data_IF_640923330907
#
_entry.id   IF_640923330907
#
_cell.length_a   1.000
_cell.length_b   1.000
_cell.length_c   1.000
_cell.angle_alpha   90.00
_cell.angle_beta   90.00
_cell.angle_gamma   90.00
#
_symmetry.space_group_name_H-M   'P 1'
#
loop_
_entity.id
_entity.type
_entity.pdbx_description
1 polymer ?
#
# COMPACT_ATOMS: atom_id res chain seq x y z
N UNK A 1 0.01 0.26 21.67
CA UNK A 1 1.23 -0.78 20.65
C UNK A 1 2.03 0.60 20.12
N UNK A 2 3.11 0.65 19.79
CA UNK A 2 3.25 1.72 19.03
C UNK A 2 4.01 0.92 17.85
N UNK A 3 3.86 1.46 16.09
CA UNK A 3 3.90 0.99 15.21
C UNK A 3 5.64 0.68 14.97
N UNK A 4 6.46 1.16 15.76
CA UNK A 4 7.74 0.86 15.82
C UNK A 4 8.36 -0.67 16.65
N UNK A 5 7.03 -0.81 17.61
CA UNK A 5 7.41 -2.64 18.01
C UNK A 5 6.69 -3.12 16.86
N UNK A 6 5.99 -2.82 16.21
CA UNK A 6 5.30 -3.72 15.05
C UNK A 6 6.41 -4.27 14.29
N UNK A 7 6.92 -3.29 13.59
CA UNK A 7 8.10 -3.14 12.58
C UNK A 7 9.09 -3.78 13.35
N UNK A 8 9.38 -4.07 14.50
CA UNK A 8 10.79 -4.69 15.12
C UNK A 8 10.18 -6.32 15.37
N UNK A 9 8.85 -6.48 15.16
CA UNK A 9 8.58 -7.79 15.33
C UNK A 9 8.69 -8.32 14.20
N UNK A 10 8.14 -8.24 12.94
CA UNK A 10 8.75 -7.87 11.62
C UNK A 10 9.88 -8.50 11.14
N UNK A 11 11.38 -7.41 11.41
CA UNK A 11 12.22 -7.14 10.90
C UNK A 11 13.83 -7.68 11.87
N UNK A 12 12.66 -7.54 13.75
CA UNK A 12 13.62 -7.85 14.70
C UNK A 12 14.27 -6.67 15.09
N UNK A 13 15.43 -6.88 16.03
CA UNK A 13 16.30 -5.24 16.09
C UNK A 13 17.15 -4.97 15.19
N UNK A 14 17.69 -5.74 14.45
CA UNK A 14 18.56 -5.75 13.23
C UNK A 14 18.36 -4.57 12.47
N UNK A 15 17.08 -3.84 12.57
CA UNK A 15 17.10 -2.98 10.90
C UNK A 15 16.31 -1.76 12.20
N UNK A 16 17.10 -0.43 11.91
CA UNK A 16 16.49 0.54 12.37
C UNK A 16 16.69 1.12 10.47
N UNK A 17 15.82 2.46 9.93
CA UNK A 17 15.76 2.61 9.00
C UNK A 17 16.37 3.97 9.26
N UNK A 18 17.11 4.33 10.46
CA UNK A 18 17.60 5.42 10.46
C UNK A 18 19.45 4.97 10.20
N UNK A 19 19.76 3.76 10.11
CA UNK A 19 20.85 3.22 10.22
C UNK A 19 21.45 3.46 8.96
N UNK A 20 22.22 4.27 7.92
CA UNK A 20 22.57 4.31 6.61
C UNK A 20 21.75 5.35 6.23
N UNK A 21 20.61 6.37 6.69
CA UNK A 21 20.03 7.63 6.08
C UNK A 21 21.21 9.05 6.90
N UNK A 22 21.73 9.73 6.14
CA UNK A 22 22.00 10.64 6.88
C UNK A 22 20.13 11.75 7.04
N UNK A 23 20.38 12.10 8.36
CA UNK A 23 19.55 12.41 8.89
C UNK A 23 18.74 14.02 8.29
N UNK A 24 17.97 13.28 7.31
CA UNK A 24 16.90 14.54 6.89
C UNK A 24 16.38 14.49 7.83
N UNK A 25 16.56 15.87 8.46
CA UNK A 25 15.62 15.91 9.92
C UNK A 25 13.97 16.40 9.66
N UNK A 26 13.47 15.80 8.81
CA UNK A 26 12.49 16.53 7.90
C UNK A 26 11.31 15.18 8.24
N UNK A 27 11.97 13.65 7.88
CA UNK A 27 11.51 12.48 7.70
C UNK A 27 10.90 11.55 8.77
N UNK A 28 9.85 11.80 9.19
CA UNK A 28 9.55 11.42 10.77
C UNK A 28 8.89 9.83 10.05
N UNK A 29 9.16 9.38 9.28
CA UNK A 29 8.32 8.11 8.79
C UNK A 29 9.29 6.92 8.50
N UNK A 30 8.85 6.27 9.61
CA UNK A 30 9.63 5.06 9.99
C UNK A 30 9.69 4.12 8.48
N UNK A 31 8.55 4.03 7.61
CA UNK A 31 8.66 2.49 6.87
C UNK A 31 8.29 3.47 5.21
N UNK A 32 7.41 4.36 5.12
CA UNK A 32 6.70 5.23 3.93
C UNK A 32 7.63 5.50 2.95
N UNK A 33 8.97 6.22 2.91
CA UNK A 33 9.92 6.35 2.08
C UNK A 33 10.82 5.46 2.23
N UNK A 34 10.57 3.99 2.60
CA UNK A 34 11.80 2.99 2.70
C UNK A 34 12.17 1.65 2.28
N UNK A 35 10.77 1.62 0.84
CA UNK A 35 10.16 0.64 0.41
C UNK A 35 11.57 0.29 -0.69
N UNK A 36 12.15 1.02 -1.05
CA UNK A 36 13.33 0.44 -1.82
C UNK A 36 14.44 0.38 -1.28
N UNK A 37 15.09 -0.08 0.41
CA UNK A 37 15.68 0.34 1.05
C UNK A 37 15.26 -1.12 1.59
N UNK A 38 14.01 -1.68 1.84
CA UNK A 38 14.17 -2.68 2.32
C UNK A 38 14.25 -3.61 0.99
N UNK A 39 13.89 -3.36 0.03
CA UNK A 39 14.14 -4.23 -1.14
C UNK A 39 15.69 -4.56 -1.81
N UNK A 40 16.36 -3.56 -1.21
CA UNK A 40 18.33 -3.83 -1.83
C UNK A 40 18.75 -4.58 0.09
N UNK A 41 17.88 -4.56 0.64
CA UNK A 41 18.16 -5.33 1.94
C UNK A 41 18.22 -6.93 2.20
N UNK A 42 16.65 -6.98 1.37
CA UNK A 42 16.07 -8.01 1.53
C UNK A 42 15.60 -9.01 -0.05
N UNK A 43 16.25 -8.35 -1.13
CA UNK A 43 16.15 -9.18 -2.44
C UNK A 43 15.11 -10.10 -2.50
N UNK A 44 15.73 -11.25 -1.78
CA UNK A 44 14.67 -12.75 -1.95
C UNK A 44 13.26 -12.48 -1.24
N UNK A 45 13.09 -11.67 -0.39
CA UNK A 45 12.07 -11.47 0.38
C UNK A 45 10.69 -9.87 0.23
N UNK A 46 11.39 -9.64 -0.85
CA UNK A 46 10.99 -8.33 -1.87
C UNK A 46 10.49 -8.80 -3.24
N UNK A 47 8.81 -8.14 -3.49
CA UNK A 47 8.69 -8.55 -4.49
C UNK A 47 7.33 -7.11 -4.86
N UNK A 48 6.88 -7.41 -6.15
CA UNK A 48 5.38 -6.33 -6.33
C UNK A 48 3.88 -7.42 -6.42
N UNK A 49 3.28 -7.12 -6.32
CA UNK A 49 2.11 -6.47 -6.34
C UNK A 49 1.80 -6.25 -7.97
N UNK A 50 1.28 -6.84 -8.94
CA UNK A 50 1.33 -6.10 -10.10
C UNK A 50 0.59 -6.81 -10.83
N UNK A 51 -0.50 -6.40 -11.77
CA UNK A 51 -1.30 -6.68 -12.97
C UNK A 51 -0.88 -7.57 -13.97
N UNK A 52 0.45 -7.36 -14.49
CA UNK A 52 1.21 -8.33 -15.50
C UNK A 52 2.36 -9.50 -14.86
N UNK A 53 1.91 -10.18 -15.10
CA UNK A 53 2.81 -11.49 -14.87
C UNK A 53 4.64 -10.80 -14.75
N UNK A 54 5.03 -10.15 -15.74
CA UNK A 54 6.42 -9.81 -15.93
C UNK A 54 6.62 -7.94 -16.39
N UNK A 55 7.88 -7.69 -15.49
CA UNK A 55 7.85 -6.25 -15.81
C UNK A 55 7.87 -6.05 -17.87
N UNK A 56 7.09 -5.28 -17.98
CA UNK A 56 6.55 -4.16 -19.41
C UNK A 56 7.96 -3.15 -19.51
N UNK A 57 9.00 -4.05 -20.13
CA UNK A 57 10.17 -3.08 -20.59
C UNK A 57 9.78 -1.86 -21.62
N UNK A 58 9.35 -2.42 -22.41
CA UNK A 58 8.48 -1.23 -23.64
C UNK A 58 7.86 -0.23 -23.17
N UNK A 59 8.68 1.18 -23.29
CA UNK A 59 8.13 2.38 -22.39
C UNK A 59 6.27 2.76 -23.21
N UNK A 60 6.71 2.39 -24.55
CA UNK A 60 5.92 2.82 -25.68
C UNK A 60 4.59 1.78 -25.36
N UNK A 61 4.57 0.61 -24.87
CA UNK A 61 3.62 -0.67 -24.73
C UNK A 61 2.72 -0.54 -23.56
N UNK A 62 3.65 0.00 -22.32
CA UNK A 62 3.64 0.67 -21.13
C UNK A 62 2.43 1.74 -21.26
N UNK A 63 2.92 2.53 -21.93
CA UNK A 63 2.27 3.46 -21.79
C UNK A 63 0.24 3.67 -22.50
N UNK A 64 0.43 2.28 -23.68
CA UNK A 64 -0.47 1.49 -24.19
C UNK A 64 -1.77 1.21 -23.04
N UNK A 65 -0.74 0.11 -21.84
CA UNK A 65 -1.62 -0.60 -21.51
C UNK A 65 -2.27 -0.04 -19.70
N UNK A 66 -1.30 0.83 -19.70
CA UNK A 66 -1.41 1.66 -18.41
C UNK A 66 -2.48 2.28 -17.85
N UNK A 67 -2.90 2.10 -16.82
CA UNK A 67 -4.21 3.16 -16.32
C UNK A 67 -4.36 3.66 -15.05
N UNK A 68 -4.00 5.02 -14.94
CA UNK A 68 -3.91 5.69 -13.82
C UNK A 68 -4.83 6.51 -13.26
N UNK A 69 -5.86 6.77 -12.31
CA UNK A 69 -6.85 7.16 -11.81
C UNK A 69 -6.85 8.61 -12.42
N UNK A 70 -6.38 9.02 -12.42
CA UNK A 70 -6.55 10.91 -13.12
C UNK A 70 -6.82 11.04 -14.77
N UNK A 71 -6.37 9.84 -15.12
CA UNK A 71 -6.96 9.55 -16.43
C UNK A 71 -8.09 9.20 -17.04
N UNK A 72 -9.04 8.62 -15.78
CA UNK A 72 -10.26 8.24 -15.73
C UNK A 72 -11.35 9.83 -15.92
N UNK A 73 -11.28 10.52 -15.90
CA UNK A 73 -11.57 11.81 -15.51
C UNK A 73 -12.53 12.28 -17.12
N UNK A 74 -13.76 12.41 -16.94
CA UNK A 74 -14.63 12.49 -18.05
C UNK A 74 -14.82 11.21 -19.01
N UNK A 75 -14.27 10.22 -18.59
CA UNK A 75 -13.85 8.92 -19.67
C UNK A 75 -14.67 7.71 -18.79
N UNK A 76 -16.11 7.17 -19.17
CA UNK A 76 -17.00 6.02 -18.47
C UNK A 76 -15.99 5.18 -18.99
N UNK A 77 -15.45 4.71 -20.02
CA UNK A 77 -15.07 3.76 -19.71
C UNK A 77 -14.03 3.22 -19.31
N UNK A 78 -12.97 4.06 -19.60
CA UNK A 78 -11.24 3.91 -18.23
C UNK A 78 -11.71 4.09 -16.76
N UNK A 79 -12.76 4.69 -16.20
CA UNK A 79 -13.30 4.48 -15.17
C UNK A 79 -13.33 2.99 -14.74
N UNK A 80 -14.23 2.33 -15.54
CA UNK A 80 -14.90 1.24 -15.12
C UNK A 80 -13.50 0.45 -15.56
N UNK A 81 -12.62 0.44 -16.73
CA UNK A 81 -11.33 -0.65 -16.97
C UNK A 81 -10.74 -0.37 -15.26
N UNK A 82 -10.69 1.32 -14.81
CA UNK A 82 -9.99 1.27 -13.44
C UNK A 82 -10.35 0.49 -12.54
N UNK A 83 -11.93 0.50 -12.12
CA UNK A 83 -12.40 -0.03 -11.29
C UNK A 83 -12.45 -1.20 -11.13
N UNK A 84 -12.44 -1.83 -12.00
CA UNK A 84 -12.34 -3.71 -12.22
C UNK A 84 -10.83 -3.86 -11.60
N UNK A 85 -9.74 -3.61 -11.83
CA UNK A 85 -8.37 -3.54 -11.78
C UNK A 85 -8.23 -3.38 -9.91
N UNK A 86 -8.82 -2.31 -9.75
CA UNK A 86 -9.04 -1.90 -8.45
C UNK A 86 -9.89 -2.97 -7.57
N UNK A 87 -10.90 -3.46 -7.79
CA UNK A 87 -11.74 -4.68 -7.10
C UNK A 87 -10.78 -6.11 -7.36
N UNK A 88 -9.31 -6.01 -7.92
CA UNK A 88 -9.17 -7.18 -8.01
C UNK A 88 -7.82 -7.21 -6.97
N UNK A 89 -7.51 -5.78 -6.26
CA UNK A 89 -6.04 -5.69 -5.32
C UNK A 89 -7.34 -5.51 -4.30
N UNK A 90 -8.25 -5.27 -4.29
CA UNK A 90 -9.31 -4.97 -2.93
C UNK A 90 -9.68 -6.53 -2.27
N UNK A 91 -9.88 -7.23 -3.24
CA UNK A 91 -10.19 -8.70 -2.77
C UNK A 91 -9.15 -9.49 -2.37
N UNK A 92 -7.58 -8.96 -3.16
CA UNK A 92 -6.53 -9.65 -2.46
C UNK A 92 -6.22 -9.22 -0.89
N UNK A 93 -6.71 -7.75 -0.69
CA UNK A 93 -5.61 -6.80 0.69
C UNK A 93 -7.42 -7.27 1.57
N UNK A 94 -8.25 -7.55 1.35
CA UNK A 94 -10.31 -8.41 2.16
C UNK A 94 -9.35 -9.83 2.40
N UNK A 95 -8.57 -10.26 1.82
CA UNK A 95 -8.25 -11.89 2.14
C UNK A 95 -6.96 -11.60 3.27
N UNK A 96 -6.32 -10.76 3.16
CA UNK A 96 -4.71 -10.82 3.88
C UNK A 96 -5.48 -9.89 5.27
N UNK A 97 -6.56 -9.01 4.76
CA UNK A 97 -7.55 -8.77 6.36
C UNK A 97 -7.81 -9.89 7.22
N UNK A 98 -8.63 -10.59 6.72
CA UNK A 98 -9.22 -11.60 7.30
C UNK A 98 -8.63 -12.29 8.10
N UNK A 99 -7.08 -12.42 8.02
CA UNK A 99 -6.36 -12.91 8.63
C UNK A 99 -5.11 -12.72 9.62
N UNK A 100 -5.68 -11.16 9.57
CA UNK A 100 -3.88 -10.41 10.10
C UNK A 100 -4.83 -9.48 11.26
N UNK A 101 -3.95 -8.73 12.33
CA UNK A 101 -4.07 -7.27 12.73
C UNK A 101 -3.15 -6.43 11.70
N UNK A 102 -4.27 -5.28 11.17
CA UNK A 102 -3.23 -4.49 10.63
C UNK A 102 -2.95 -3.00 11.26
N UNK A 103 -1.92 -2.60 10.84
CA UNK A 103 -1.48 -1.54 11.15
C UNK A 103 -1.26 -0.63 9.32
N UNK A 104 -1.42 0.61 9.65
CA UNK A 104 -0.92 1.33 8.58
C UNK A 104 -0.11 2.60 8.88
N UNK A 105 0.65 3.15 8.24
CA UNK A 105 1.41 4.20 8.44
C UNK A 105 1.30 5.24 6.72
N UNK A 106 0.78 6.37 6.77
CA UNK A 106 0.20 7.09 5.96
C UNK A 106 1.11 8.41 5.55
N UNK A 107 0.59 9.26 4.55
CA UNK A 107 0.64 10.58 4.28
C UNK A 107 -0.53 11.37 4.78
N UNK A 108 -1.60 10.97 4.57
CA UNK A 108 -2.88 11.48 4.68
C UNK A 108 -2.72 12.91 6.20
N UNK A 109 -1.96 12.93 6.73
CA UNK A 109 -1.73 13.88 8.02
C UNK A 109 -1.61 15.18 7.09
N UNK A 110 -0.56 14.75 5.75
CA UNK A 110 0.27 15.83 5.65
C UNK A 110 -0.57 16.49 3.80
N UNK A 111 -1.22 15.55 3.38
CA UNK A 111 -2.02 16.04 2.16
C UNK A 111 -3.35 16.89 2.53
N UNK A 112 -4.03 17.72 1.36
CA UNK A 112 -4.94 18.26 1.38
C UNK A 112 -6.18 17.35 1.15
N UNK A 113 -7.27 17.61 2.60
CA UNK A 113 -7.77 16.03 2.88
C UNK A 113 -8.75 16.32 1.81
N UNK A 114 -9.45 17.10 1.21
CA UNK A 114 -10.73 17.80 0.26
C UNK A 114 -10.62 17.21 -0.96
N UNK A 115 -9.30 17.37 -1.56
CA UNK A 115 -8.35 16.44 -2.74
C UNK A 115 -8.45 15.03 -2.35
N UNK A 116 -8.07 14.30 -1.33
CA UNK A 116 -8.36 13.35 -0.91
C UNK A 116 -9.98 12.59 -0.89
N UNK A 117 -10.70 13.40 -0.37
CA UNK A 117 -11.84 13.22 0.09
C UNK A 117 -12.84 13.09 -1.54
N UNK A 118 -12.10 14.17 -2.26
CA UNK A 118 -12.98 13.99 -3.54
C UNK A 118 -12.96 13.20 -4.70
N UNK A 119 -11.94 12.36 -4.13
CA UNK A 119 -11.09 10.61 -5.27
C UNK A 119 -12.38 10.02 -4.46
N UNK A 120 -13.21 9.90 -3.70
CA UNK A 120 -13.91 8.92 -2.92
C UNK A 120 -15.21 8.92 -3.52
N UNK A 121 -16.17 7.72 -3.48
CA UNK A 121 -17.34 7.75 -4.62
C UNK A 121 -18.74 7.90 -3.46
N UNK A 122 -18.22 7.80 -2.11
CA UNK A 122 -19.44 8.26 -1.29
C UNK A 122 -19.59 9.24 -0.11
N UNK A 123 -20.17 10.11 -0.10
CA UNK A 123 -20.32 10.65 1.35
C UNK A 123 -19.92 10.10 2.54
N UNK A 124 -20.23 9.29 2.79
CA UNK A 124 -19.77 8.76 4.17
C UNK A 124 -18.70 8.43 4.28
N UNK A 125 -17.50 7.84 2.99
CA UNK A 125 -16.00 8.22 2.77
C UNK A 125 -15.51 9.28 3.30
N UNK A 126 -16.25 10.10 2.35
CA UNK A 126 -15.60 11.31 2.22
C UNK A 126 -15.54 12.10 4.13
N UNK A 127 -16.83 11.90 4.46
CA UNK A 127 -16.46 12.31 5.79
C UNK A 127 -15.73 11.93 6.66
N UNK A 128 -15.71 10.40 6.78
CA UNK A 128 -14.74 9.78 7.56
C UNK A 128 -13.33 9.51 7.25
N UNK A 129 -12.77 9.87 6.20
CA UNK A 129 -11.40 10.61 5.99
C UNK A 129 -10.92 11.80 6.48
N UNK A 130 -11.90 12.73 6.43
CA UNK A 130 -11.78 13.96 7.58
C UNK A 130 -12.08 13.41 9.01
N UNK A 131 -12.55 12.96 9.30
CA UNK A 131 -12.33 12.48 10.75
C UNK A 131 -11.17 11.96 10.74
N UNK A 132 -10.41 11.08 10.10
CA UNK A 132 -9.81 10.07 10.79
C UNK A 132 -8.06 11.25 10.28
N UNK A 133 -7.99 12.05 9.56
CA UNK A 133 -6.95 13.62 8.73
C UNK A 133 -7.06 14.26 10.52
N UNK A 134 -8.26 14.59 10.74
CA UNK A 134 -8.19 15.68 11.95
C UNK A 134 -7.86 14.69 13.47
N UNK A 135 -7.91 13.26 13.57
CA UNK A 135 -7.60 12.21 14.39
C UNK A 135 -5.88 12.50 14.49
N UNK A 136 -5.46 12.47 13.40
CA UNK A 136 -4.31 12.27 13.08
C UNK A 136 -3.32 13.30 12.98
N UNK A 137 -3.70 14.45 12.39
CA UNK A 137 -3.42 15.71 12.89
C UNK A 137 -3.04 15.74 14.30
N UNK A 138 -4.04 16.02 14.86
CA UNK A 138 -3.78 15.78 16.56
C UNK A 138 -3.63 15.39 17.50
N UNK A 139 -2.94 14.12 17.23
CA UNK A 139 -1.92 13.39 17.80
C UNK A 139 -0.67 13.63 17.25
N UNK A 140 -0.38 13.67 15.94
CA UNK A 140 0.82 14.26 15.51
C UNK A 140 1.39 13.11 15.06
N UNK A 141 0.61 12.13 14.79
CA UNK A 141 0.75 10.33 14.58
C UNK A 141 0.72 10.37 12.66
N UNK A 142 1.69 9.66 12.05
CA UNK A 142 1.02 8.92 10.78
C UNK A 142 1.04 7.88 10.74
N UNK A 143 0.86 6.97 12.03
CA UNK A 143 0.58 5.61 12.10
C UNK A 143 -0.73 5.12 12.79
N UNK A 144 -1.98 4.54 12.22
CA UNK A 144 -2.81 3.87 13.18
C UNK A 144 -3.53 2.80 13.07
N UNK A 145 -3.46 1.60 14.02
CA UNK A 145 -4.26 0.44 13.84
C UNK A 145 -5.40 0.51 12.88
N UNK A 146 -5.64 -0.25 12.52
CA UNK A 146 -7.30 0.03 11.63
C UNK A 146 -7.99 -1.52 12.10
N UNK A 147 -8.50 -0.80 12.66
CA UNK A 147 -9.93 -1.93 13.38
C UNK A 147 -11.38 -2.44 12.67
N UNK A 148 -11.31 -2.04 11.13
CA UNK A 148 -12.82 -2.46 10.84
C UNK A 148 -12.39 -2.04 9.47
N UNK A 149 -12.66 -3.08 8.43
CA UNK A 149 -12.54 -3.56 7.14
C UNK A 149 -13.26 -2.00 6.43
N UNK A 150 -13.93 -0.78 6.83
CA UNK A 150 -14.56 -0.33 6.17
C UNK A 150 -13.27 1.22 5.99
N UNK A 151 -12.38 1.16 7.35
CA UNK A 151 -11.48 1.93 7.54
C UNK A 151 -10.01 1.85 6.51
N UNK A 152 -10.34 0.44 6.78
CA UNK A 152 -8.93 -0.69 5.96
C UNK A 152 -9.34 -0.45 4.34
N UNK A 153 -10.91 -0.32 3.61
CA UNK A 153 -11.38 -0.44 2.25
C UNK A 153 -10.65 1.11 1.85
N UNK A 154 -11.19 2.22 2.97
CA UNK A 154 -11.30 3.81 2.17
C UNK A 154 -9.29 3.99 2.17
N UNK A 155 -8.30 3.35 3.12
CA UNK A 155 -6.98 3.58 2.84
C UNK A 155 -6.36 2.82 1.45
N UNK A 156 -6.79 1.60 1.33
CA UNK A 156 -7.00 1.13 0.44
C UNK A 156 -7.07 1.87 -1.36
N UNK A 157 -8.48 2.23 -1.29
CA UNK A 157 -8.79 2.78 -2.42
C UNK A 157 -8.01 4.47 -2.34
N UNK A 158 -7.53 5.20 -1.36
CA UNK A 158 -6.93 6.60 -1.82
C UNK A 158 -5.71 6.08 -1.82
N UNK A 159 -5.11 4.86 -1.22
CA UNK A 159 -3.50 4.61 -2.12
C UNK A 159 -3.24 4.18 -3.54
N UNK A 160 -4.39 3.29 -3.80
CA UNK A 160 -4.38 2.95 -5.05
C UNK A 160 -4.80 4.47 -6.29
N UNK A 161 -5.55 5.05 -5.46
CA UNK A 161 -6.04 6.06 -6.63
C UNK A 161 -4.94 7.50 -6.62
N UNK A 162 -3.64 6.95 -5.88
CA UNK A 162 -2.64 7.72 -5.73
C UNK A 162 -2.89 8.87 -4.93
N UNK A 163 -4.16 8.98 -4.31
CA UNK A 163 -4.24 10.61 -3.31
C UNK A 163 -3.58 10.51 -1.56
N UNK A 164 -2.90 9.30 -1.30
CA UNK A 164 -2.10 9.06 -0.19
C UNK A 164 -1.20 7.77 -0.05
N UNK A 165 -0.12 8.45 -0.43
CA UNK A 165 1.05 7.04 0.35
C UNK A 165 0.61 6.23 1.64
N UNK A 166 0.64 4.77 1.90
CA UNK A 166 0.28 4.27 2.59
C UNK A 166 0.78 3.26 2.88
N UNK A 167 1.37 2.25 4.12
CA UNK A 167 2.26 1.49 3.83
C UNK A 167 0.97 0.33 4.75
N UNK A 168 0.81 -0.72 3.78
CA UNK A 168 -0.16 -1.44 5.07
C UNK A 168 0.86 -2.37 5.83
N UNK A 169 0.73 -2.93 6.96
CA UNK A 169 1.23 -3.80 7.71
C UNK A 169 0.71 -5.01 8.55
N UNK A 170 0.71 -6.20 7.97
CA UNK A 170 0.15 -7.57 8.14
C UNK A 170 0.87 -8.07 9.24
N UNK A 171 0.44 -7.87 10.19
CA UNK A 171 1.18 -7.95 11.59
C UNK A 171 1.34 -9.63 11.68
N UNK A 172 0.17 -10.59 11.72
CA UNK A 172 0.72 -11.93 12.13
C UNK A 172 1.18 -12.73 10.93
N UNK A 173 1.14 -12.40 9.51
CA UNK A 173 1.75 -13.18 8.36
C UNK A 173 3.52 -12.24 7.92
N UNK A 174 3.68 -11.16 8.70
CA UNK A 174 4.87 -10.50 8.80
C UNK A 174 4.99 -10.16 7.15
N UNK A 175 3.79 -9.40 7.02
CA UNK A 175 4.00 -8.93 5.10
C UNK A 175 3.66 -7.40 5.40
N UNK A 176 4.62 -6.39 4.83
CA UNK A 176 4.48 -5.21 4.45
C UNK A 176 4.03 -5.05 2.94
N UNK A 177 2.92 -3.76 2.50
CA UNK A 177 3.06 -3.44 1.55
C UNK A 177 2.84 -1.83 1.17
N UNK A 178 3.69 -1.69 0.56
CA UNK A 178 3.63 -0.28 -0.28
C UNK A 178 2.27 0.23 -0.82
N UNK A 179 1.51 1.34 -0.74
CA UNK A 179 0.72 1.74 -2.20
C UNK A 179 1.67 2.63 -2.99
N UNK A 180 1.61 2.39 -4.32
CA UNK A 180 2.70 3.30 -5.12
C UNK A 180 1.62 3.38 -6.63
N UNK A 181 2.16 3.85 -8.09
CA UNK A 181 1.65 4.27 -8.77
C UNK A 181 1.36 2.72 -9.87
N UNK A 182 0.70 3.20 -10.48
CA UNK A 182 0.31 2.00 -11.34
C UNK A 182 -0.24 0.67 -11.19
N UNK A 183 -0.55 0.39 -10.11
CA UNK A 183 -0.70 -1.11 -9.87
C UNK A 183 0.27 -1.84 -9.75
N UNK A 184 1.26 -1.18 -9.02
CA UNK A 184 2.34 -2.43 -8.92
C UNK A 184 3.00 -1.49 -7.57
N UNK A 185 2.30 -2.53 -6.60
CA UNK A 185 3.13 -2.23 -5.16
C UNK A 185 3.94 -3.19 -4.44
N UNK A 186 4.80 -2.35 -4.28
CA UNK A 186 6.00 -2.64 -3.45
C UNK A 186 5.43 -3.95 -2.44
N UNK A 187 6.05 -4.96 -1.97
CA UNK A 187 5.97 -5.37 -1.21
C UNK A 187 7.11 -6.69 -0.40
N UNK A 188 7.01 -6.63 0.72
CA UNK A 188 7.75 -7.38 1.36
C UNK A 188 7.22 -9.04 2.37
N UNK A 189 7.69 -9.95 2.55
CA UNK A 189 7.21 -10.80 2.82
C UNK A 189 8.16 -11.95 3.62
N UNK A 190 8.13 -12.38 4.74
CA UNK A 190 8.83 -12.55 5.86
C UNK A 190 9.27 -13.81 6.18
N UNK A 191 7.91 -14.80 6.01
CA UNK A 191 8.10 -16.20 6.02
C UNK A 191 7.62 -16.67 4.30
N UNK A 192 8.49 -17.21 4.40
CA UNK A 192 8.10 -18.30 2.90
C UNK A 192 6.48 -19.11 2.42
N UNK A 193 6.13 -19.29 3.88
CA UNK A 193 4.62 -20.40 3.99
C UNK A 193 3.58 -18.80 3.65
N UNK A 194 3.60 -18.02 4.09
CA UNK A 194 2.82 -16.88 3.94
C UNK A 194 3.28 -15.86 2.50
N UNK A 195 4.33 -16.49 1.65
CA UNK A 195 4.84 -15.59 0.52
C UNK A 195 3.77 -16.84 -0.69
N UNK A 196 3.98 -18.06 0.01
CA UNK A 196 3.27 -18.86 -0.75
C UNK A 196 1.93 -18.89 -1.29
N UNK A 197 1.18 -18.55 0.17
CA UNK A 197 -0.40 -18.17 0.31
C UNK A 197 -0.81 -17.00 -0.36
N UNK A 198 0.14 -15.82 -0.46
CA UNK A 198 -0.34 -15.09 -0.99
C UNK A 198 0.01 -14.74 -2.16
N UNK A 199 0.71 -15.85 -2.91
CA UNK A 199 0.98 -15.72 -4.47
C UNK A 199 -0.15 -16.66 -4.79
N UNK A 200 -1.28 -17.87 -4.06
CA UNK A 200 -2.39 -18.25 -4.64
C UNK A 200 -3.28 -17.26 -4.46
N UNK A 201 -3.52 -16.58 -3.20
CA UNK A 201 -4.64 -15.21 -2.92
C UNK A 201 -4.77 -14.42 -4.51
N UNK A 202 -3.05 -14.14 -5.11
CA UNK A 202 -2.81 -12.90 -5.98
C UNK A 202 -3.20 -13.86 -7.02
N UNK A 203 -3.03 -15.10 -7.29
CA UNK A 203 -3.14 -15.68 -9.04
C UNK A 203 -5.25 -16.00 -8.94
N UNK A 204 -5.45 -16.13 -7.57
CA UNK A 204 -6.88 -16.15 -7.80
C UNK A 204 -7.80 -15.02 -8.15
N UNK A 205 -7.45 -14.05 -7.99
CA UNK A 205 -7.89 -12.64 -8.43
C UNK A 205 -7.30 -11.93 -9.32
N UNK A 206 -6.33 -12.54 -10.13
CA UNK A 206 -5.54 -12.18 -11.33
C UNK A 206 -4.46 -11.14 -11.12
N UNK A 207 -3.99 -11.04 -9.97
CA UNK A 207 -2.75 -10.28 -9.56
C UNK A 207 -1.87 -11.20 -9.52
N UNK A 208 -0.54 -11.03 -9.94
CA UNK A 208 0.88 -11.55 -9.82
C UNK A 208 1.62 -10.98 -8.68
N UNK A 209 2.55 -12.19 -7.98
CA UNK A 209 3.26 -11.16 -6.92
C UNK A 209 4.78 -12.07 -7.67
N UNK A 210 5.34 -11.09 -8.15
CA UNK A 210 6.52 -10.51 -8.85
C UNK A 210 7.66 -10.14 -8.11
N UNK A 211 8.71 -11.60 -8.52
CA UNK A 211 9.74 -11.37 -7.82
C UNK A 211 10.55 -9.75 -8.46
N UNK A 212 11.71 -9.39 -7.75
CA UNK A 212 12.09 -8.15 -8.06
C UNK A 212 13.54 -8.93 -8.25
N UNK A 213 14.07 -9.76 -8.79
CA UNK A 213 15.02 -10.22 -8.90
C UNK A 213 14.74 -10.83 -10.33
N UNK A 214 13.63 -10.87 -11.05
CA UNK A 214 13.49 -11.44 -11.98
C UNK A 214 13.52 -10.77 -13.38
#
# INVERSE_FOLDING_TARGET
>A
MNITKVVEGIWGKKWSPSEGVEQDTECDSALLDHSHLVAERFPQKSFNLDRFPLQIKNQTIFEQVNIFFDMTDGNPSLIQSYLREEEKFKQVFRKLWAYNSVWIETTLPNVNVETAADALDSENKKIRVKEIHSQLKASGSKSMKINNLHDFELFLELGLREKVSTVYIFEDMKICVWSNFDFTLPLYSDDDKYTELLQRICTTEGIYLRSLTD
#
